data_IF_255855411332
#
_entry.id   IF_255855411332
#
_cell.length_a   1.000
_cell.length_b   1.000
_cell.length_c   1.000
_cell.angle_alpha   90.00
_cell.angle_beta   90.00
_cell.angle_gamma   90.00
#
_symmetry.space_group_name_H-M   'P 1'
#
loop_
_entity.id
_entity.type
_entity.pdbx_description
1 polymer ?
#
# COMPACT_ATOMS: atom_id res chain seq x y z
N UNK A 1 33.40 11.04 -15.67
CA UNK A 1 33.46 10.40 -13.92
C UNK A 1 32.02 10.24 -13.69
N UNK A 2 31.98 9.27 -13.83
CA UNK A 2 30.69 8.11 -13.28
C UNK A 2 31.95 7.08 -12.28
N UNK A 3 32.16 7.15 -11.46
CA UNK A 3 32.76 6.49 -10.13
C UNK A 3 31.50 5.68 -9.41
N UNK A 4 31.68 4.44 -9.94
CA UNK A 4 30.53 3.44 -9.33
C UNK A 4 29.41 3.88 -8.37
N UNK A 5 28.73 4.30 -8.99
CA UNK A 5 26.79 4.22 -8.36
C UNK A 5 27.32 2.70 -6.80
N UNK A 6 26.86 3.05 -5.75
CA UNK A 6 26.72 2.65 -4.87
C UNK A 6 25.85 1.58 -4.86
N UNK A 7 25.83 -0.01 -4.62
CA UNK A 7 24.64 -0.93 -4.51
C UNK A 7 23.63 -0.30 -4.01
N UNK A 8 22.99 0.55 -2.88
CA UNK A 8 21.97 1.33 -2.47
C UNK A 8 21.29 2.17 -3.81
N UNK A 9 22.26 3.01 -4.04
CA UNK A 9 22.11 4.12 -5.08
C UNK A 9 21.05 3.24 -6.22
N UNK A 10 21.87 2.32 -6.59
CA UNK A 10 21.14 1.67 -7.98
C UNK A 10 20.07 0.97 -7.64
N UNK A 11 19.55 0.77 -6.23
CA UNK A 11 18.33 -0.18 -5.78
C UNK A 11 17.26 0.89 -5.81
N UNK A 12 17.53 2.25 -5.56
CA UNK A 12 16.84 3.03 -5.26
C UNK A 12 16.69 3.77 -6.44
N UNK A 13 17.07 3.78 -7.68
CA UNK A 13 17.43 4.45 -8.77
C UNK A 13 16.07 3.28 -9.31
N UNK A 14 16.25 2.07 -9.04
CA UNK A 14 15.51 0.86 -9.69
C UNK A 14 13.86 0.81 -9.15
N UNK A 15 14.04 1.01 -8.22
CA UNK A 15 12.46 1.68 -6.94
C UNK A 15 11.76 2.57 -7.59
N UNK A 16 12.88 3.59 -7.75
CA UNK A 16 12.34 4.95 -8.45
C UNK A 16 11.37 4.66 -9.75
N UNK A 17 12.17 4.07 -10.54
CA UNK A 17 11.31 3.27 -11.76
C UNK A 17 10.45 2.58 -11.85
N UNK A 18 10.47 1.45 -10.35
CA UNK A 18 8.87 1.02 -10.58
C UNK A 18 7.97 1.48 -10.06
N UNK A 19 8.11 2.81 -9.20
CA UNK A 19 7.56 3.31 -8.57
C UNK A 19 6.43 4.24 -9.93
N UNK A 20 7.07 4.80 -10.78
CA UNK A 20 7.10 5.35 -12.08
C UNK A 20 5.92 4.30 -12.66
N UNK A 21 6.03 3.71 -12.35
CA UNK A 21 5.00 2.52 -13.50
C UNK A 21 3.89 2.76 -12.63
N UNK A 22 3.56 2.34 -11.23
CA UNK A 22 2.22 2.82 -10.44
C UNK A 22 1.68 4.12 -10.68
N UNK A 23 2.61 5.29 -11.06
CA UNK A 23 2.16 6.60 -11.51
C UNK A 23 1.32 6.48 -12.64
N UNK A 24 2.00 5.85 -13.74
CA UNK A 24 1.44 4.99 -15.04
C UNK A 24 -0.07 4.88 -14.80
N UNK A 25 -0.37 3.67 -14.14
CA UNK A 25 -1.36 3.42 -13.48
C UNK A 25 -2.51 4.08 -13.31
N UNK A 26 -1.62 4.53 -12.33
CA UNK A 26 -3.00 5.83 -11.43
C UNK A 26 -2.99 6.97 -12.71
N UNK A 27 -2.58 7.35 -13.10
CA UNK A 27 -3.15 7.92 -14.23
C UNK A 27 -4.18 8.25 -15.13
N UNK A 28 -3.57 6.27 -15.83
CA UNK A 28 -4.41 5.85 -16.82
C UNK A 28 -6.04 5.52 -16.15
N UNK A 29 -6.23 4.96 -14.84
CA UNK A 29 -7.28 5.19 -13.76
C UNK A 29 -7.86 6.32 -13.97
N UNK A 30 -7.35 7.59 -13.70
CA UNK A 30 -7.79 8.99 -13.68
C UNK A 30 -8.71 9.21 -14.44
N UNK A 31 -7.86 8.70 -15.90
CA UNK A 31 -8.27 9.47 -17.31
C UNK A 31 -9.32 8.32 -18.21
N UNK A 32 -9.43 6.81 -17.41
CA UNK A 32 -10.87 6.17 -17.93
C UNK A 32 -12.03 6.48 -17.28
N UNK A 33 -12.82 6.84 -18.48
CA UNK A 33 -14.38 7.43 -19.07
C UNK A 33 -14.99 6.20 -18.32
N UNK A 34 -14.90 4.93 -18.26
CA UNK A 34 -15.70 3.92 -17.88
C UNK A 34 -15.90 4.04 -16.47
N UNK A 35 -15.31 4.38 -15.87
CA UNK A 35 -15.47 4.46 -14.50
C UNK A 35 -15.80 5.62 -13.73
N UNK A 36 -16.96 5.74 -12.79
CA UNK A 36 -16.49 7.39 -12.02
C UNK A 36 -15.35 7.46 -10.87
N UNK A 37 -14.13 8.32 -10.87
CA UNK A 37 -13.13 8.77 -10.48
C UNK A 37 -13.40 9.38 -9.23
N UNK A 38 -14.59 10.16 -9.06
CA UNK A 38 -15.05 10.55 -8.06
C UNK A 38 -15.78 9.24 -6.96
N UNK A 39 -16.28 8.39 -7.30
CA UNK A 39 -16.80 7.14 -6.45
C UNK A 39 -15.86 6.29 -6.17
N UNK A 40 -14.91 6.21 -7.24
CA UNK A 40 -13.41 5.49 -6.90
C UNK A 40 -12.60 6.28 -5.55
N UNK A 41 -12.98 7.20 -5.92
CA UNK A 41 -11.75 7.78 -4.67
C UNK A 41 -9.94 8.15 -5.35
N UNK A 42 -10.36 7.83 -6.63
CA UNK A 42 -8.64 7.46 -7.46
C UNK A 42 -7.58 8.82 -7.36
N UNK A 43 -7.96 9.48 -7.35
CA UNK A 43 -6.82 10.54 -7.00
C UNK A 43 -5.99 10.34 -6.21
N UNK A 44 -6.67 9.79 -4.67
CA UNK A 44 -5.81 9.50 -3.67
C UNK A 44 -3.91 8.24 -4.04
N UNK A 45 -4.67 7.14 -4.44
CA UNK A 45 -4.29 6.29 -5.82
C UNK A 45 -3.27 6.74 -6.09
N UNK A 46 -2.71 8.27 -6.95
CA UNK A 46 -2.30 8.77 -7.34
C UNK A 46 -0.84 9.36 -6.32
N UNK A 47 -0.87 10.00 -5.35
CA UNK A 47 -0.27 10.21 -4.35
C UNK A 47 0.68 9.34 -3.84
N UNK A 48 0.11 7.88 -3.53
CA UNK A 48 1.03 7.05 -3.00
C UNK A 48 2.14 6.83 -4.51
N UNK A 49 2.05 6.04 -5.16
CA UNK A 49 3.56 5.95 -6.53
C UNK A 49 4.49 7.14 -6.93
N UNK A 50 4.02 8.25 -6.64
CA UNK A 50 4.05 9.83 -7.14
C UNK A 50 4.79 10.20 -5.76
N UNK A 51 4.32 10.14 -4.76
CA UNK A 51 5.19 10.66 -3.91
C UNK A 51 6.54 9.82 -3.53
N UNK A 52 6.46 8.23 -3.68
CA UNK A 52 7.15 6.86 -3.29
C UNK A 52 8.36 7.38 -4.02
N UNK A 53 7.95 7.54 -5.37
CA UNK A 53 8.77 7.48 -6.55
C UNK A 53 9.93 9.20 -6.49
N UNK A 54 9.06 10.16 -5.75
CA UNK A 54 9.92 11.45 -5.35
C UNK A 54 10.81 11.02 -4.21
N UNK A 55 10.72 10.51 -3.44
CA UNK A 55 11.19 10.36 -1.79
C UNK A 55 12.30 8.99 -2.39
N UNK A 56 11.95 8.05 -3.16
CA UNK A 56 13.30 7.35 -4.01
C UNK A 56 14.54 7.90 -4.57
N UNK A 57 13.61 9.19 -5.71
CA UNK A 57 14.56 9.79 -6.31
C UNK A 57 15.47 10.94 -5.54
N UNK A 58 15.10 11.15 -4.42
CA UNK A 58 16.04 12.40 -3.29
C UNK A 58 16.72 11.27 -2.22
N UNK A 59 16.48 10.16 -2.28
CA UNK A 59 17.64 9.07 -1.36
C UNK A 59 18.22 8.37 -2.35
N UNK A 60 18.16 8.16 -3.98
CA UNK A 60 19.08 8.12 -5.03
C UNK A 60 20.20 9.32 -4.89
N UNK A 61 19.99 10.47 -4.81
CA UNK A 61 20.53 11.30 -4.64
C UNK A 61 21.16 11.69 -3.54
N UNK A 62 21.20 10.79 -2.01
CA UNK A 62 21.57 11.01 -0.95
C UNK A 62 21.28 12.61 -0.23
N UNK A 63 20.25 12.59 -0.65
CA UNK A 63 19.62 14.07 0.26
C UNK A 63 18.98 13.41 1.65
N UNK A 64 19.08 14.18 2.35
CA UNK A 64 18.11 13.57 4.13
C UNK A 64 18.63 12.41 4.60
N UNK A 65 20.36 12.22 4.61
CA UNK A 65 20.70 10.63 5.39
C UNK A 65 21.39 11.38 6.38
N UNK A 66 21.10 10.84 7.88
CA UNK A 66 21.35 11.23 9.05
C UNK A 66 22.30 9.61 9.56
N UNK A 67 23.21 10.00 10.04
CA UNK A 67 24.15 8.56 10.64
C UNK A 67 23.31 8.51 11.99
N UNK A 68 23.01 7.43 12.43
CA UNK A 68 23.03 7.09 13.64
C UNK A 68 23.61 5.77 14.58
N UNK A 69 24.91 5.92 14.97
CA UNK A 69 25.64 4.89 15.93
C UNK A 69 26.41 4.58 14.00
N UNK A 70 26.10 2.93 13.28
CA UNK A 70 26.97 2.48 12.76
C UNK A 70 25.79 2.50 11.68
N UNK A 71 24.71 3.12 11.68
CA UNK A 71 23.24 3.15 10.93
C UNK A 71 23.17 4.04 10.13
N UNK A 72 22.91 4.68 8.74
CA UNK A 72 22.77 5.68 7.84
C UNK A 72 21.33 5.43 7.92
N UNK A 73 20.72 6.85 8.38
CA UNK A 73 18.74 6.64 8.27
C UNK A 73 18.67 7.96 7.35
N UNK A 74 18.02 7.19 6.04
CA UNK A 74 17.36 7.70 4.80
C UNK A 74 15.96 8.69 5.43
N UNK A 75 16.13 9.88 5.47
CA UNK A 75 15.09 10.74 6.13
C UNK A 75 13.67 10.53 5.30
N UNK A 76 13.90 10.67 3.94
CA UNK A 76 12.71 10.44 3.13
C UNK A 76 12.21 8.79 2.69
N UNK A 77 12.68 7.87 3.59
CA UNK A 77 11.72 6.77 3.62
C UNK A 77 10.97 7.23 4.21
N UNK A 78 10.80 7.56 5.42
CA UNK A 78 9.99 7.90 6.94
C UNK A 78 9.27 8.94 6.47
N UNK A 79 9.35 9.81 5.89
CA UNK A 79 8.59 11.02 5.35
C UNK A 79 7.83 10.09 4.08
N UNK A 80 8.06 9.37 2.71
CA UNK A 80 7.34 8.57 2.19
C UNK A 80 6.18 7.87 3.14
N UNK A 81 6.59 7.14 3.85
CA UNK A 81 5.76 6.08 4.57
C UNK A 81 4.70 6.75 5.46
N UNK A 82 4.89 8.36 6.22
CA UNK A 82 4.03 9.07 7.18
C UNK A 82 2.93 9.74 5.98
N UNK A 83 3.54 10.02 4.96
CA UNK A 83 2.24 10.45 3.52
C UNK A 83 1.89 8.99 2.99
N UNK A 84 2.02 8.15 2.89
CA UNK A 84 1.84 6.92 1.89
C UNK A 84 0.90 5.84 2.11
N UNK A 85 1.50 5.53 3.65
CA UNK A 85 1.13 4.50 4.57
C UNK A 85 -0.66 4.73 4.97
N UNK A 86 -0.21 5.64 5.83
CA UNK A 86 -2.08 6.31 5.93
C UNK A 86 -3.18 5.98 5.02
N UNK A 87 -2.48 6.88 3.69
CA UNK A 87 -3.79 6.77 2.20
C UNK A 87 -3.64 4.85 2.08
N UNK A 88 -2.96 4.46 2.41
CA UNK A 88 -3.00 3.03 1.55
C UNK A 88 -4.04 1.84 2.72
N UNK A 89 -3.73 2.23 3.79
CA UNK A 89 -4.99 1.64 4.85
C UNK A 89 -6.12 2.24 5.14
N UNK A 90 -6.32 3.83 5.23
CA UNK A 90 -7.81 4.46 4.52
C UNK A 90 -8.37 3.95 3.21
N UNK A 91 -7.62 3.84 2.10
CA UNK A 91 -8.20 3.68 1.29
C UNK A 91 -8.89 2.30 1.10
N UNK A 92 -8.20 1.03 1.91
CA UNK A 92 -8.75 -0.30 2.18
C UNK A 92 -10.36 0.27 3.08
N UNK A 93 -10.27 0.82 4.09
CA UNK A 93 -11.40 1.60 4.81
C UNK A 93 -12.70 1.78 3.93
N UNK A 94 -12.33 2.93 2.54
CA UNK A 94 -13.04 2.96 2.06
C UNK A 94 -13.84 2.24 0.94
N UNK A 95 -12.98 1.41 0.57
CA UNK A 95 -13.38 -0.04 -0.24
C UNK A 95 -13.72 -0.73 0.52
N UNK A 96 -13.61 -0.65 1.60
CA UNK A 96 -15.00 -1.26 2.57
C UNK A 96 -16.47 -1.02 2.79
N UNK A 97 -16.24 0.57 2.66
CA UNK A 97 -17.61 1.15 3.39
C UNK A 97 -17.87 1.30 4.70
N UNK A 98 -16.58 1.52 5.11
CA UNK A 98 -16.81 1.80 6.87
C UNK A 98 -16.69 3.30 6.98
N UNK A 99 -17.49 3.57 8.08
CA UNK A 99 -17.76 5.24 8.59
C UNK A 99 -16.35 5.64 9.13
N UNK A 100 -16.76 6.92 8.36
CA UNK A 100 -15.02 8.08 8.61
C UNK A 100 -14.46 7.42 9.39
N UNK A 101 -15.18 7.86 10.69
CA UNK A 101 -14.11 7.23 12.18
C UNK A 101 -13.23 6.43 11.87
N UNK A 102 -13.46 5.07 11.26
CA UNK A 102 -12.83 3.76 11.66
C UNK A 102 -11.85 4.12 10.31
N UNK A 103 -12.03 5.11 9.25
CA UNK A 103 -11.06 5.34 8.07
C UNK A 103 -10.35 6.00 8.40
N UNK A 104 -10.43 7.02 9.63
CA UNK A 104 -9.70 8.40 10.05
C UNK A 104 -8.59 7.35 11.24
N UNK A 105 -9.29 6.02 12.27
CA UNK A 105 -8.73 5.61 13.15
C UNK A 105 -7.67 4.66 12.46
N UNK A 106 -7.46 4.04 11.52
CA UNK A 106 -6.75 3.41 11.13
C UNK A 106 -5.26 4.07 10.46
N UNK A 107 -5.94 5.75 9.89
CA UNK A 107 -5.04 6.24 8.89
C UNK A 107 -3.64 7.14 10.37
N UNK A 108 -4.35 7.16 11.64
CA UNK A 108 -3.40 7.85 12.65
C UNK A 108 -2.86 6.62 13.10
N UNK A 109 -3.30 5.45 13.56
CA UNK A 109 -2.63 4.66 13.78
C UNK A 109 -1.46 4.01 13.17
N UNK A 110 -1.29 4.32 11.92
CA UNK A 110 -0.77 3.96 10.78
C UNK A 110 0.46 5.40 10.90
N UNK A 111 -0.27 6.56 10.74
CA UNK A 111 0.90 7.55 10.96
C UNK A 111 1.75 7.88 12.33
N UNK A 112 1.16 7.09 13.62
CA UNK A 112 1.67 7.01 14.63
C UNK A 112 2.55 5.47 14.64
N UNK A 113 2.01 4.76 14.19
CA UNK A 113 3.17 3.17 14.04
C UNK A 113 4.51 4.02 13.45
N UNK A 114 4.37 5.07 11.99
CA UNK A 114 5.69 5.29 11.47
C UNK A 114 6.35 6.56 12.18
N UNK A 115 5.49 7.32 12.67
CA UNK A 115 6.36 8.56 13.27
C UNK A 115 7.03 8.23 14.71
N UNK A 116 6.32 7.02 15.34
CA UNK A 116 7.36 6.66 16.51
C UNK A 116 8.37 5.36 16.16
N UNK A 117 8.33 4.68 14.88
CA UNK A 117 9.32 3.59 14.64
C UNK A 117 10.42 4.52 13.77
N UNK A 118 9.87 5.65 13.51
CA UNK A 118 11.09 6.93 13.01
C UNK A 118 11.37 6.86 14.25
N UNK A 119 11.13 7.81 14.97
CA UNK A 119 11.86 8.34 16.51
C UNK A 119 12.63 6.90 16.89
N UNK A 120 11.95 5.86 17.08
CA UNK A 120 12.86 5.06 17.53
C UNK A 120 14.38 4.37 16.32
N UNK A 121 14.09 5.27 15.32
CA UNK A 121 15.16 4.51 14.31
C UNK A 121 16.40 5.73 15.01
N UNK A 122 16.30 7.01 15.20
CA UNK A 122 16.69 7.77 15.35
C UNK A 122 17.18 8.02 16.91
N UNK A 123 17.00 6.67 17.71
CA UNK A 123 17.60 6.95 19.24
C UNK A 123 18.53 5.34 19.01
N UNK A 124 19.00 5.48 20.31
CA UNK A 124 20.11 4.26 20.78
C UNK A 124 19.25 3.73 22.01
N UNK A 125 20.41 3.10 22.05
CA UNK A 125 20.24 2.07 23.41
C UNK A 125 18.58 1.63 24.36
N UNK A 126 18.20 1.41 25.25
CA UNK A 126 16.67 1.20 25.61
C UNK A 126 15.86 1.98 24.70
N UNK A 127 15.79 2.77 24.77
CA UNK A 127 14.84 4.05 23.98
C UNK A 127 14.64 3.69 22.86
N UNK A 128 15.39 3.03 22.01
CA UNK A 128 15.17 2.67 20.45
C UNK A 128 13.90 1.71 20.86
N UNK A 129 14.45 0.24 21.68
CA UNK A 129 13.35 -0.61 21.95
C UNK A 129 12.43 -0.58 22.66
N UNK A 130 11.67 0.49 23.44
CA UNK A 130 10.68 1.23 23.97
C UNK A 130 9.95 1.70 22.69
N UNK A 131 10.56 2.71 21.52
CA UNK A 131 9.80 3.20 20.45
C UNK A 131 9.40 2.17 19.99
N UNK A 132 10.40 0.95 19.35
CA UNK A 132 9.94 0.24 18.71
C UNK A 132 8.51 -0.42 18.99
N UNK A 133 8.21 -1.18 20.58
CA UNK A 133 7.18 -1.73 21.07
C UNK A 133 5.86 -0.81 21.38
N UNK A 134 6.57 0.48 21.51
CA UNK A 134 5.23 1.02 20.98
C UNK A 134 4.28 1.44 20.05
N UNK A 135 5.86 1.54 18.59
CA UNK A 135 4.90 1.45 16.97
C UNK A 135 4.20 -0.04 16.69
N UNK A 136 5.00 -1.22 17.19
CA UNK A 136 4.36 -2.08 17.27
C UNK A 136 3.52 -2.28 17.64
N UNK A 137 2.71 -1.78 18.77
CA UNK A 137 1.16 -2.24 19.29
C UNK A 137 0.28 -1.17 18.78
N UNK A 138 0.92 0.14 17.53
CA UNK A 138 0.52 0.80 16.81
C UNK A 138 -0.17 -0.24 15.45
N UNK A 139 1.11 -1.02 15.12
CA UNK A 139 0.93 -1.84 13.81
C UNK A 139 -0.41 -3.00 14.44
N UNK A 140 -0.19 -3.64 15.35
CA UNK A 140 -1.17 -4.63 15.70
C UNK A 140 -2.76 -3.68 16.17
N UNK A 141 -2.77 -2.30 16.40
CA UNK A 141 -4.38 -1.84 16.12
C UNK A 141 -4.53 -1.36 15.04
N UNK A 142 -3.43 -1.31 13.93
CA UNK A 142 -4.07 -0.91 12.87
C UNK A 142 -4.60 -2.25 11.81
N UNK A 143 -3.97 -3.58 12.05
CA UNK A 143 -4.09 -4.97 11.91
C UNK A 143 -5.80 -5.17 12.51
N UNK A 144 -5.79 -4.91 13.69
CA UNK A 144 -6.97 -5.50 14.45
C UNK A 144 -8.26 -4.36 13.62
N UNK A 145 -7.98 -3.48 13.09
CA UNK A 145 -9.11 -2.32 12.45
C UNK A 145 -9.06 -3.35 10.82
N UNK A 146 -8.06 -3.60 10.36
CA UNK A 146 -7.81 -4.05 8.87
C UNK A 146 -8.97 -5.72 8.99
N UNK A 147 -8.69 -6.11 9.67
CA UNK A 147 -8.68 -7.57 9.49
C UNK A 147 -9.97 -8.22 10.44
N UNK A 148 -10.94 -7.43 11.72
CA UNK A 148 -11.58 -7.42 12.31
C UNK A 148 -13.05 -6.84 12.06
N UNK A 149 -12.74 -5.22 12.02
CA UNK A 149 -13.30 -3.98 11.74
C UNK A 149 -14.21 -3.87 10.08
N UNK A 150 -12.87 -3.74 9.13
CA UNK A 150 -13.70 -3.65 7.63
C UNK A 150 -14.09 -4.99 7.34
N UNK A 151 -14.00 -6.35 7.65
CA UNK A 151 -14.99 -7.15 7.36
C UNK A 151 -16.20 -6.84 7.46
N UNK A 152 -16.76 -6.38 8.52
CA UNK A 152 -18.04 -6.00 9.24
C UNK A 152 -18.94 -4.93 7.88
N UNK A 153 -18.25 -3.90 7.55
CA UNK A 153 -18.64 -3.11 6.65
C UNK A 153 -18.68 -3.83 5.11
N UNK A 154 -17.61 -4.41 4.52
CA UNK A 154 -17.83 -4.68 3.30
C UNK A 154 -18.67 -5.85 2.49
N UNK A 155 -19.41 -5.95 3.82
CA UNK A 155 -20.83 -7.33 3.22
C UNK A 155 -21.90 -6.20 3.17
N UNK A 156 -21.88 -5.17 2.61
CA UNK A 156 -22.96 -4.50 2.87
C UNK A 156 -22.44 -3.77 1.04
N UNK A 157 -21.26 -4.28 0.12
CA UNK A 157 -20.97 -4.22 -0.40
C UNK A 157 -20.15 -4.49 -1.46
N UNK A 158 -21.33 -6.20 -1.97
CA UNK A 158 -20.61 -7.61 -2.37
C UNK A 158 -19.74 -6.95 -3.45
N UNK A 159 -19.86 -6.10 -4.80
CA UNK A 159 -19.03 -5.63 -5.77
C UNK A 159 -18.04 -5.05 -5.35
N UNK A 160 -17.63 -4.35 -4.27
CA UNK A 160 -15.99 -4.22 -3.66
C UNK A 160 -15.27 -5.35 -2.72
N UNK A 161 -16.25 -6.78 -2.70
CA UNK A 161 -15.47 -7.27 -2.01
C UNK A 161 -14.01 -8.21 -2.59
N UNK A 162 -14.08 -8.44 -3.45
CA UNK A 162 -12.89 -8.94 -4.14
C UNK A 162 -11.65 -7.77 -3.97
N UNK A 163 -11.66 -6.53 -4.20
CA UNK A 163 -10.96 -5.60 -4.08
C UNK A 163 -10.43 -5.14 -2.72
N UNK A 164 -11.61 -5.09 -1.89
CA UNK A 164 -11.34 -5.25 -0.49
C UNK A 164 -10.28 -6.18 -0.06
N UNK A 165 -10.90 -7.65 -0.31
CA UNK A 165 -10.16 -8.53 0.31
C UNK A 165 -8.34 -8.87 -0.75
N UNK A 166 -8.21 -8.19 -1.86
CA UNK A 166 -7.00 -8.34 -2.64
C UNK A 166 -6.41 -7.11 -1.50
N UNK A 167 -6.79 -5.72 -1.61
CA UNK A 167 -5.68 -4.58 -0.66
C UNK A 167 -5.69 -4.96 0.71
N UNK A 168 -6.49 -5.66 1.62
CA UNK A 168 -6.65 -6.10 2.60
C UNK A 168 -5.12 -7.72 2.79
N UNK A 169 -5.60 -8.25 2.45
CA UNK A 169 -4.32 -9.37 2.47
C UNK A 169 -2.99 -8.59 2.00
N UNK A 170 -2.96 -7.82 0.98
CA UNK A 170 -1.56 -7.23 0.41
C UNK A 170 -1.08 -6.25 1.14
N UNK A 171 -1.88 -5.29 1.81
CA UNK A 171 -1.54 -4.67 2.93
C UNK A 171 -1.05 -5.73 4.13
N UNK A 172 -2.10 -6.29 4.56
CA UNK A 172 -2.05 -7.30 5.74
C UNK A 172 -0.62 -7.86 5.66
N UNK A 173 -0.86 -8.17 4.82
CA UNK A 173 0.25 -9.76 4.98
C UNK A 173 1.48 -9.22 4.60
N UNK A 174 1.74 -8.45 3.36
CA UNK A 174 3.14 -7.55 3.41
C UNK A 174 3.57 -6.94 4.40
N UNK A 175 3.08 -6.28 5.09
CA UNK A 175 3.55 -5.40 6.48
C UNK A 175 4.09 -5.82 7.27
N UNK A 176 3.48 -7.32 7.62
CA UNK A 176 4.15 -7.83 9.34
C UNK A 176 6.05 -7.82 8.43
N UNK A 177 6.32 -8.10 7.46
CA UNK A 177 7.72 -8.36 6.97
C UNK A 177 8.36 -6.96 7.18
N UNK A 178 7.86 -5.68 7.28
CA UNK A 178 8.58 -4.41 7.96
C UNK A 178 8.97 -4.45 9.40
N UNK A 179 8.35 -4.95 10.03
CA UNK A 179 9.28 -4.86 11.54
C UNK A 179 9.86 -5.89 11.78
N UNK A 180 10.24 -7.08 11.00
CA UNK A 180 11.20 -8.06 11.58
C UNK A 180 12.31 -7.63 10.82
N UNK A 181 12.02 -6.74 9.47
CA UNK A 181 13.45 -6.54 8.29
C UNK A 181 14.03 -5.28 9.74
N UNK A 182 12.81 -4.17 10.17
CA UNK A 182 13.58 -3.56 11.40
C UNK A 182 14.30 -4.28 11.95
N UNK A 183 14.17 -5.33 12.89
CA UNK A 183 14.90 -6.27 13.91
C UNK A 183 16.11 -6.40 13.16
N UNK A 184 15.76 -7.02 12.42
CA UNK A 184 17.13 -8.10 11.79
C UNK A 184 18.34 -7.06 11.38
N UNK A 185 17.67 -5.42 10.90
CA UNK A 185 18.81 -4.05 10.26
C UNK A 185 19.81 -3.71 11.71
N UNK A 186 20.60 -2.97 10.76
CA UNK A 186 21.40 -1.93 12.00
C UNK A 186 20.90 -1.27 12.99
N UNK A 187 19.78 -1.22 12.71
CA UNK A 187 19.11 -0.18 13.88
C UNK A 187 18.03 -1.02 14.90
N UNK A 188 18.41 -2.36 14.54
CA UNK A 188 18.20 -3.08 15.57
C UNK A 188 19.33 -4.61 15.77
N UNK A 189 18.75 -6.00 15.51
CA UNK A 189 20.40 -6.46 15.88
C UNK A 189 21.24 -6.19 15.04
N UNK A 190 21.47 -5.83 14.21
CA UNK A 190 22.33 -5.79 12.81
C UNK A 190 22.89 -6.98 12.61
N UNK A 191 21.65 -8.25 11.84
CA UNK A 191 21.99 -9.44 11.69
C UNK A 191 21.70 -9.74 9.96
N UNK A 192 21.40 -7.96 9.64
CA UNK A 192 21.38 -7.81 7.97
C UNK A 192 22.21 -6.41 7.84
N UNK A 193 22.97 -6.31 6.91
CA UNK A 193 23.93 -5.07 6.48
C UNK A 193 23.04 -4.10 6.00
N UNK A 194 23.49 -2.96 6.18
CA UNK A 194 23.06 -1.13 5.90
C UNK A 194 22.78 -1.62 4.34
N UNK A 195 23.56 -2.05 3.29
CA UNK A 195 22.85 -2.69 2.21
C UNK A 195 21.71 -3.17 1.34
N UNK A 196 22.13 -4.48 2.72
CA UNK A 196 20.67 -5.41 2.62
C UNK A 196 19.81 -5.14 2.62
N UNK A 197 19.81 -4.86 4.31
CA UNK A 197 18.28 -3.37 4.24
C UNK A 197 17.70 -2.86 3.92
N UNK A 198 18.71 -1.80 2.67
CA UNK A 198 18.40 -0.63 1.61
C UNK A 198 17.34 -1.68 0.67
N UNK A 199 18.50 -2.44 0.18
CA UNK A 199 17.70 -3.17 -0.94
C UNK A 199 16.51 -4.10 -0.69
N UNK A 200 16.69 -4.76 0.36
CA UNK A 200 15.07 -4.90 0.66
C UNK A 200 13.92 -4.40 1.17
N UNK A 201 14.34 -3.59 1.24
CA UNK A 201 12.88 -2.34 2.17
C UNK A 201 12.44 -1.41 0.35
N UNK A 202 13.77 -1.16 -0.55
CA UNK A 202 13.12 -1.22 -1.82
C UNK A 202 12.29 -1.52 -2.26
N UNK A 203 12.87 -3.22 -2.41
CA UNK A 203 11.95 -3.79 -3.61
C UNK A 203 10.64 -4.07 -2.84
N UNK A 204 10.37 -4.13 -0.86
CA UNK A 204 9.29 -4.46 -1.17
C UNK A 204 8.30 -2.99 -0.78
N UNK A 205 8.74 -1.75 -0.70
CA UNK A 205 8.26 -0.69 -0.86
C UNK A 205 7.44 -0.50 -2.15
N UNK A 206 8.17 -0.76 -3.08
CA UNK A 206 7.65 -1.17 -4.89
C UNK A 206 6.58 -2.22 -5.23
N UNK A 207 6.84 -3.11 -4.10
CA UNK A 207 5.71 -4.51 -4.25
C UNK A 207 4.65 -3.96 -3.78
N UNK A 208 4.98 -2.83 -2.55
CA UNK A 208 3.39 -2.71 -1.77
C UNK A 208 2.77 -1.60 -2.66
N UNK A 209 3.56 -0.75 -3.32
CA UNK A 209 2.75 0.67 -4.03
C UNK A 209 2.20 0.15 -5.50
N UNK A 210 2.83 -0.52 -6.73
CA UNK A 210 2.67 -0.44 -7.58
C UNK A 210 1.86 -1.34 -7.98
N UNK A 211 1.70 -2.99 -7.41
CA UNK A 211 0.53 -3.90 -7.23
C UNK A 211 -0.55 -3.24 -6.87
N UNK A 212 -0.52 -2.45 -5.51
CA UNK A 212 -1.60 -1.93 -5.21
C UNK A 212 -2.58 -0.84 -5.83
N UNK A 213 -1.64 -0.25 -6.66
CA UNK A 213 -2.51 0.82 -7.54
C UNK A 213 -3.23 -0.12 -9.00
N UNK A 214 -2.37 -1.27 -8.93
CA UNK A 214 -2.77 -2.27 -9.98
C UNK A 214 -3.70 -3.17 -9.99
N UNK A 215 -3.84 -3.10 -8.90
CA UNK A 215 -5.06 -4.50 -8.21
C UNK A 215 -6.79 -3.31 -8.51
N UNK A 216 -6.23 -2.01 -7.94
CA UNK A 216 -7.50 -1.16 -7.78
C UNK A 216 -8.06 -1.15 -9.38
N UNK A 217 -7.07 -1.01 -10.23
CA UNK A 217 -6.71 -0.83 -11.57
C UNK A 217 -8.05 -1.92 -12.07
N UNK A 218 -7.31 -3.23 -12.26
CA UNK A 218 -8.08 -4.33 -12.33
C UNK A 218 -9.33 -4.72 -12.00
N UNK A 219 -9.84 -3.76 -10.23
CA UNK A 219 -11.17 -4.31 -9.73
C UNK A 219 -11.67 -2.53 -10.30
N UNK A 220 -11.72 -1.53 -11.15
CA UNK A 220 -12.01 -0.64 -11.00
C UNK A 220 -13.92 -0.53 -11.71
N UNK A 221 -14.33 -1.58 -11.78
CA UNK A 221 -15.72 -1.55 -12.34
C UNK A 221 -16.47 -1.49 -10.97
N UNK A 222 -15.87 -1.79 -9.80
CA UNK A 222 -16.66 -1.96 -8.48
C UNK A 222 -17.01 -0.17 -7.98
N UNK A 223 -16.73 0.40 -8.76
CA UNK A 223 -17.40 1.62 -8.92
C UNK A 223 -17.90 2.48 -9.83
N UNK A 224 -18.87 2.00 -11.01
CA UNK A 224 -19.54 1.63 -12.03
C UNK A 224 -20.83 2.38 -11.84
N UNK A 225 -21.32 3.45 -12.14
CA UNK A 225 -22.57 4.51 -12.10
C UNK A 225 -23.52 3.17 -12.55
N UNK A 226 -23.56 2.65 -13.38
CA UNK A 226 -24.37 1.31 -14.26
C UNK A 226 -24.61 0.04 -13.39
N UNK A 227 -25.62 -0.09 -13.25
CA UNK A 227 -25.89 -1.79 -13.02
C UNK A 227 -25.11 -2.52 -13.53
N UNK A 228 -24.56 -3.69 -13.17
CA UNK A 228 -24.06 -4.73 -13.61
C UNK A 228 -25.06 -5.50 -14.04
N UNK A 229 -25.21 -5.59 -15.17
CA UNK A 229 -26.61 -6.75 -16.09
C UNK A 229 -26.21 -7.74 -15.61
N UNK A 230 -26.97 -8.74 -14.88
CA UNK A 230 -26.66 -9.94 -14.83
C UNK A 230 -26.16 -10.99 -16.38
N UNK A 231 -25.52 -11.31 -16.18
CA UNK A 231 -24.94 -12.21 -17.41
C UNK A 231 -26.67 -13.03 -17.80
N UNK A 232 -26.63 -13.08 -18.77
CA UNK A 232 -28.07 -13.67 -19.34
C UNK A 232 -27.26 -14.98 -19.47
N UNK A 233 -27.57 -15.73 -18.85
CA UNK A 233 -28.00 -17.08 -19.04
C UNK A 233 -28.49 -17.19 -20.28
N UNK A 234 -28.36 -17.13 -21.33
CA UNK A 234 -29.12 -17.35 -22.66
C UNK A 234 -29.85 -19.08 -22.43
N UNK A 235 -30.80 -18.87 -21.80
CA UNK A 235 -31.78 -20.37 -21.45
C UNK A 235 -31.92 -20.94 -23.25
N UNK A 236 -31.13 -21.85 -23.45
CA UNK A 236 -31.30 -22.56 -24.35
C UNK A 236 -32.61 -23.12 -24.85
N UNK A 237 -33.35 -22.42 -26.00
CA UNK A 237 -34.69 -22.99 -26.64
C UNK A 237 -35.44 -24.20 -25.88
N UNK A 238 -36.56 -23.09 -25.27
CA UNK A 238 -37.82 -24.44 -25.63
C UNK A 238 -38.68 -24.27 -26.37
N UNK A 239 -38.33 -25.46 -27.15
CA UNK A 239 -39.41 -25.63 -28.93
C UNK A 239 -40.95 -25.77 -28.71
N UNK A 240 -41.38 -24.67 -29.19
CA UNK A 240 -43.02 -24.64 -28.96
C UNK A 240 -43.45 -25.86 -29.25
N UNK A 241 -44.87 -25.78 -29.17
CA UNK A 241 -45.38 -27.18 -29.16
C UNK A 241 -45.82 -27.04 -30.73
N UNK A 242 -45.32 -28.65 -31.16
CA UNK A 242 -45.76 -28.69 -32.75
C UNK A 242 -47.55 -28.82 -32.91
N UNK A 243 -47.22 -28.28 -34.13
CA UNK A 243 -49.12 -28.82 -34.93
C UNK A 243 -49.34 -30.14 -34.58
N UNK A 244 -50.70 -30.15 -34.83
CA UNK A 244 -51.09 -31.49 -35.38
C UNK A 244 -51.52 -31.71 -37.13
N UNK A 245 -50.98 -32.28 -37.61
CA UNK A 245 -51.45 -32.76 -39.06
C UNK A 245 -52.55 -33.58 -39.20
N UNK A 246 -53.27 -33.62 -39.97
CA UNK A 246 -54.18 -34.66 -40.48
C UNK A 246 -53.80 -35.94 -41.41
#
# INVERSE_FOLDING_TARGET
MIDGASAITVSYAIATVGLLIGVVISIRLLTDDAVDNDRGGFLWLLVIPAFAGLSYLFMTLEIGVVEVGDNSVYLFRYIDWLVTTPILVAYVGYVAGAPRKWIIAVAVADAMMIAIGFAATLLTGIATWIGFGVSAIFHVSLLAILYLIFPRYVSQYPERYRLFKVLQNHVGLLWLAYPLIWLASPAGVGAVSVVGTAMIIAYIDVVAKTPYVYFVWNERFAFSSEPVDPVETTDATDPGPASPAD
#
